data_IF_185637236242
#
_entry.id   IF_185637236242
#
_cell.length_a   1.000
_cell.length_b   1.000
_cell.length_c   1.000
_cell.angle_alpha   90.00
_cell.angle_beta   90.00
_cell.angle_gamma   90.00
#
_symmetry.space_group_name_H-M   'P 1'
#
loop_
_entity.id
_entity.type
_entity.pdbx_description
1 polymer ?
#
# COMPACT_ATOMS: atom_id res chain seq x y z
N UNK A 1 15.56 -21.46 -10.05
CA UNK A 1 15.58 -20.26 -10.13
C UNK A 1 16.39 -19.79 -8.35
N UNK A 2 17.56 -19.21 -8.38
CA UNK A 2 17.84 -19.18 -7.00
C UNK A 2 17.12 -17.65 -6.88
N UNK A 3 16.01 -17.77 -5.26
CA UNK A 3 15.36 -16.92 -4.93
C UNK A 3 16.74 -15.62 -4.41
N UNK A 4 16.86 -14.33 -4.64
CA UNK A 4 17.72 -13.25 -4.46
C UNK A 4 16.92 -12.63 -2.99
N UNK A 5 17.25 -12.78 -1.89
CA UNK A 5 16.57 -11.99 -1.08
C UNK A 5 18.06 -10.64 -1.00
N UNK A 6 17.12 -9.87 -1.65
CA UNK A 6 17.77 -8.75 -1.48
C UNK A 6 18.29 -8.03 -0.32
N UNK A 7 19.37 -7.31 0.27
CA UNK A 7 20.04 -6.97 1.51
C UNK A 7 19.76 -5.24 1.46
N UNK A 8 20.79 -4.44 0.23
CA UNK A 8 20.42 -3.60 0.02
C UNK A 8 19.49 -3.06 -1.58
N UNK A 9 19.12 -2.09 -1.69
CA UNK A 9 18.65 -1.69 -2.47
C UNK A 9 18.90 -0.45 -3.26
N UNK A 10 18.97 0.21 -4.27
CA UNK A 10 19.12 1.78 -4.44
C UNK A 10 17.64 2.09 -4.23
N UNK A 11 17.84 3.08 -3.46
CA UNK A 11 16.76 4.15 -3.21
C UNK A 11 17.08 5.81 -3.68
N UNK A 12 15.44 5.78 -4.16
CA UNK A 12 15.78 7.45 -4.66
C UNK A 12 14.71 8.16 -4.14
N UNK A 13 15.09 9.13 -2.89
CA UNK A 13 14.00 9.39 -2.58
C UNK A 13 13.66 11.20 -3.31
N UNK A 14 12.29 10.93 -3.43
CA UNK A 14 11.55 12.14 -3.94
C UNK A 14 10.09 12.69 -3.06
N UNK A 15 11.11 14.15 -3.17
CA UNK A 15 10.14 15.07 -2.22
C UNK A 15 8.90 15.64 -3.15
N UNK A 16 7.92 15.06 -2.51
CA UNK A 16 6.47 15.39 -3.15
C UNK A 16 5.72 16.44 -2.45
N UNK A 17 5.04 17.49 -3.23
CA UNK A 17 4.11 18.32 -3.29
C UNK A 17 2.64 18.03 -2.07
N UNK A 18 2.78 18.72 -0.77
CA UNK A 18 1.81 18.82 -0.45
C UNK A 18 0.67 20.20 -0.41
N UNK A 19 -0.17 19.67 -0.86
CA UNK A 19 -0.63 21.10 -1.14
C UNK A 19 -1.58 21.35 0.45
N UNK A 20 -2.35 22.89 0.15
CA UNK A 20 -3.10 22.94 0.72
C UNK A 20 -4.56 21.84 0.86
N UNK A 21 -4.59 21.84 2.15
CA UNK A 21 -5.94 21.26 2.98
C UNK A 21 -7.44 21.16 2.26
N UNK A 22 -7.74 23.02 2.12
CA UNK A 22 -8.97 23.13 2.27
C UNK A 22 -8.98 23.17 0.18
N UNK A 23 -7.84 23.60 -0.71
CA UNK A 23 -7.78 23.32 -1.40
C UNK A 23 -7.52 21.95 -2.43
N UNK A 24 -7.31 21.03 -1.58
CA UNK A 24 -7.03 19.54 -1.91
C UNK A 24 -8.51 19.02 -2.09
N UNK A 25 -9.04 19.09 -0.73
CA UNK A 25 -10.60 19.01 -0.83
C UNK A 25 -11.29 19.12 -1.71
N UNK A 26 -11.66 20.23 -2.29
CA UNK A 26 -12.18 21.21 -2.80
C UNK A 26 -11.66 21.03 -4.80
N UNK A 27 -10.61 20.03 -4.82
CA UNK A 27 -10.10 19.68 -6.02
C UNK A 27 -10.49 18.73 -6.29
N UNK A 28 -10.55 17.51 -5.32
CA UNK A 28 -10.81 16.03 -5.24
C UNK A 28 -13.11 16.21 -5.52
N UNK A 29 -13.42 16.88 -4.50
CA UNK A 29 -14.41 17.31 -4.82
C UNK A 29 -15.32 17.58 -6.06
N UNK A 30 -14.87 18.47 -6.64
CA UNK A 30 -15.24 19.10 -7.99
C UNK A 30 -14.71 18.06 -9.32
N UNK A 31 -13.55 17.47 -9.21
CA UNK A 31 -13.43 16.43 -10.48
C UNK A 31 -14.26 15.27 -10.23
N UNK A 32 -14.35 14.63 -9.16
CA UNK A 32 -15.09 13.47 -8.51
C UNK A 32 -16.89 13.49 -9.38
N UNK A 33 -17.45 14.75 -8.62
CA UNK A 33 -18.82 15.26 -9.07
C UNK A 33 -18.40 15.57 -10.78
N UNK A 34 -17.58 14.89 -11.15
CA UNK A 34 -17.91 15.46 -13.23
C UNK A 34 -18.16 13.18 -13.35
N UNK A 35 -18.16 12.69 -12.49
CA UNK A 35 -18.12 11.10 -12.84
C UNK A 35 -18.95 10.73 -11.93
N UNK A 36 -19.41 11.33 -10.41
CA UNK A 36 -20.14 10.70 -9.96
C UNK A 36 -21.69 11.16 -9.32
N UNK A 37 -22.37 11.30 -9.25
CA UNK A 37 -24.16 12.11 -9.09
C UNK A 37 -24.01 12.67 -7.58
N UNK A 38 -23.43 12.26 -6.54
CA UNK A 38 -23.32 12.22 -5.19
C UNK A 38 -21.64 12.42 -4.85
N UNK A 39 -21.05 13.69 -3.94
CA UNK A 39 -19.44 13.66 -3.84
C UNK A 39 -19.54 14.32 -2.61
N UNK A 40 -19.09 14.03 -1.55
CA UNK A 40 -18.44 14.75 -0.51
C UNK A 40 -16.82 14.75 -0.45
N UNK A 41 -16.14 15.30 0.16
CA UNK A 41 -14.62 15.42 0.37
C UNK A 41 -14.11 16.60 1.63
N UNK A 42 -14.05 16.30 2.45
CA UNK A 42 -13.87 16.72 3.71
C UNK A 42 -12.96 16.31 4.57
N UNK A 43 -12.21 17.33 5.07
CA UNK A 43 -11.09 16.70 6.80
C UNK A 43 -11.77 16.79 7.71
N UNK A 44 -11.67 15.46 8.32
CA UNK A 44 -12.23 15.33 9.75
C UNK A 44 -11.26 14.15 10.34
N UNK A 45 -11.44 14.67 11.75
CA UNK A 45 -10.65 13.57 12.09
C UNK A 45 -10.62 11.91 11.88
N UNK A 46 -9.34 11.23 12.07
CA UNK A 46 -9.23 10.27 11.45
C UNK A 46 -10.40 9.04 12.51
N UNK A 47 -11.38 8.27 12.01
CA UNK A 47 -12.18 8.03 12.99
C UNK A 47 -10.90 6.23 13.56
N UNK A 48 -11.44 5.61 14.49
CA UNK A 48 -10.23 4.30 14.72
C UNK A 48 -10.33 3.38 13.59
N UNK A 49 -9.19 3.19 12.97
CA UNK A 49 -9.07 2.29 11.56
C UNK A 49 -9.16 1.16 12.13
N UNK A 50 -8.95 0.35 13.33
CA UNK A 50 -8.43 -1.07 14.23
C UNK A 50 -10.49 -1.91 14.07
N UNK A 51 -11.61 -0.44 13.83
CA UNK A 51 -12.67 -1.26 13.95
C UNK A 51 -13.31 -1.35 13.05
N UNK A 52 -14.27 -2.24 12.53
CA UNK A 52 -15.27 -2.03 11.39
C UNK A 52 -15.88 -0.99 10.82
N UNK A 53 -15.83 -0.35 9.46
CA UNK A 53 -15.35 -1.86 8.42
C UNK A 53 -13.99 -2.11 8.05
N UNK A 54 -13.16 -1.22 8.72
CA UNK A 54 -11.84 -1.28 8.01
C UNK A 54 -11.05 -2.45 8.46
N UNK A 55 -11.11 -2.83 10.18
CA UNK A 55 -10.15 -3.75 10.59
C UNK A 55 -8.89 -3.86 10.60
N UNK A 56 -7.92 -2.59 9.98
CA UNK A 56 -6.61 -2.17 9.98
C UNK A 56 -5.48 -2.41 11.28
N UNK A 57 -4.21 -2.96 10.93
CA UNK A 57 -3.09 -3.23 11.87
C UNK A 57 -2.91 -2.04 12.98
N UNK A 58 -3.44 -0.95 12.73
CA UNK A 58 -3.39 0.52 13.18
C UNK A 58 -4.40 1.08 13.04
N UNK A 59 -4.89 2.25 14.49
CA UNK A 59 -5.81 3.15 14.52
C UNK A 59 -6.41 4.33 13.63
N UNK A 60 -4.70 4.65 12.98
CA UNK A 60 -5.23 5.77 11.64
C UNK A 60 -4.23 5.77 11.04
N UNK A 61 -3.44 6.48 9.81
CA UNK A 61 -3.10 6.85 8.67
C UNK A 61 -2.19 7.68 8.84
N UNK A 62 -2.09 8.40 9.90
CA UNK A 62 -1.03 9.65 10.11
C UNK A 62 0.58 9.44 10.71
N UNK A 63 1.19 10.76 10.70
CA UNK A 63 2.28 10.56 10.91
C UNK A 63 3.84 10.11 9.86
N UNK A 64 4.46 11.35 9.80
CA UNK A 64 5.49 10.51 8.58
C UNK A 64 5.46 9.56 7.43
N UNK A 65 3.89 10.20 6.65
CA UNK A 65 4.08 9.86 5.51
C UNK A 65 4.61 9.66 4.74
N UNK A 66 5.09 8.47 3.95
CA UNK A 66 5.69 7.77 2.98
C UNK A 66 4.93 7.04 2.01
N UNK A 67 5.55 7.20 1.10
CA UNK A 67 4.73 6.01 -0.44
C UNK A 67 6.58 5.28 -0.86
N UNK A 68 6.05 4.02 -0.50
CA UNK A 68 7.41 3.25 -1.23
C UNK A 68 6.91 2.62 -2.35
N UNK A 69 7.60 2.58 -3.59
CA UNK A 69 7.06 2.06 -5.02
C UNK A 69 8.50 1.26 -5.11
N UNK A 70 8.20 -0.36 -5.21
CA UNK A 70 9.07 -1.15 -4.96
C UNK A 70 9.21 -1.97 -6.11
N UNK A 71 10.13 -2.11 -6.77
CA UNK A 71 10.45 -3.07 -8.09
C UNK A 71 9.87 -2.63 -9.29
N UNK A 72 9.39 -3.43 -10.03
CA UNK A 72 8.83 -2.74 -11.04
C UNK A 72 8.51 -4.31 -11.90
N UNK A 73 7.34 -3.91 -13.10
CA UNK A 73 7.19 -5.24 -13.68
C UNK A 73 8.05 -5.52 -14.85
N UNK A 74 9.15 -4.69 -15.15
CA UNK A 74 10.62 -5.80 -15.30
C UNK A 74 11.00 -6.75 -14.75
N UNK A 75 10.80 -7.19 -13.65
CA UNK A 75 10.79 -8.34 -12.52
C UNK A 75 9.81 -9.39 -13.26
N UNK A 76 8.82 -9.34 -13.59
CA UNK A 76 7.97 -9.87 -14.59
C UNK A 76 8.66 -10.37 -15.96
N UNK A 77 8.35 -9.48 -16.49
CA UNK A 77 8.56 -9.53 -18.31
C UNK A 77 9.92 -8.90 -18.57
N UNK A 78 10.36 -9.38 -19.80
CA UNK A 78 9.93 -10.59 -20.33
C UNK A 78 10.84 -11.91 -19.45
N UNK A 79 11.40 -11.59 -18.59
CA UNK A 79 11.68 -12.99 -18.09
C UNK A 79 11.64 -12.55 -16.81
N UNK A 80 11.28 -13.55 -15.78
CA UNK A 80 11.08 -13.19 -14.74
C UNK A 80 12.39 -13.00 -13.30
N UNK A 81 12.65 -12.26 -12.87
CA UNK A 81 13.55 -12.10 -12.09
C UNK A 81 12.74 -12.31 -10.19
N UNK A 82 13.12 -13.18 -9.46
CA UNK A 82 12.45 -13.41 -8.22
C UNK A 82 13.63 -12.76 -7.19
N UNK A 83 13.04 -11.37 -7.30
CA UNK A 83 13.59 -10.33 -6.46
C UNK A 83 12.74 -10.16 -4.79
N UNK A 84 13.23 -10.49 -3.92
CA UNK A 84 12.50 -10.47 -2.52
C UNK A 84 12.86 -9.42 -1.71
N UNK A 85 11.73 -8.63 -1.39
CA UNK A 85 12.29 -7.19 -0.56
C UNK A 85 11.75 -7.36 0.86
N UNK A 86 12.68 -7.45 1.62
CA UNK A 86 12.23 -7.39 3.67
C UNK A 86 11.87 -6.34 4.02
N UNK A 87 10.43 -6.08 4.11
CA UNK A 87 10.15 -4.70 5.04
C UNK A 87 11.03 -4.12 5.82
N UNK A 88 11.24 -5.12 6.90
CA UNK A 88 12.43 -4.60 7.65
C UNK A 88 13.13 -4.30 7.53
N UNK A 89 14.52 -5.13 6.04
CA UNK A 89 15.59 -4.34 5.11
C UNK A 89 15.14 -3.03 4.90
N UNK A 90 13.88 -2.48 4.25
CA UNK A 90 13.51 -1.48 3.99
C UNK A 90 13.67 -0.66 4.85
N UNK A 91 12.64 -0.49 6.19
CA UNK A 91 12.75 -0.29 7.43
C UNK A 91 14.19 0.45 8.05
N UNK A 92 14.92 -0.15 7.57
CA UNK A 92 15.91 -0.33 8.84
C UNK A 92 16.81 0.72 7.23
N UNK A 93 17.39 0.52 6.15
CA UNK A 93 17.64 1.68 5.46
C UNK A 93 17.14 2.40 5.07
N UNK A 94 16.02 2.95 5.25
CA UNK A 94 15.23 4.18 5.61
C UNK A 94 15.19 4.98 6.23
N UNK A 95 16.19 4.25 7.79
CA UNK A 95 16.45 4.71 8.84
C UNK A 95 15.20 5.11 9.95
N UNK A 96 14.02 4.00 9.80
CA UNK A 96 12.65 4.30 10.34
C UNK A 96 12.02 3.24 11.16
N UNK A 97 13.19 2.41 11.24
CA UNK A 97 13.31 0.78 12.04
C UNK A 97 13.06 1.56 13.36
N UNK A 98 13.47 2.47 13.89
CA UNK A 98 13.20 3.05 15.59
C UNK A 98 11.96 3.49 15.49
N UNK A 99 11.11 3.61 14.64
CA UNK A 99 9.74 4.14 14.92
C UNK A 99 8.30 3.40 14.49
N UNK A 100 7.45 3.72 15.07
CA UNK A 100 6.29 2.36 14.58
C UNK A 100 6.06 3.10 13.35
N UNK A 101 6.16 1.68 12.50
CA UNK A 101 5.33 1.82 11.01
C UNK A 101 4.20 1.21 10.42
N UNK A 102 3.45 1.85 10.00
CA UNK A 102 2.11 1.02 9.72
C UNK A 102 2.14 1.23 8.16
N UNK A 103 2.41 -0.32 7.77
CA UNK A 103 1.96 -0.29 5.89
C UNK A 103 1.19 -1.37 5.70
N UNK A 104 0.11 0.13 4.47
CA UNK A 104 -0.84 -0.55 3.44
C UNK A 104 -0.73 -0.78 2.40
N UNK A 105 -0.99 -1.59 1.50
CA UNK A 105 -1.31 -0.93 -0.04
C UNK A 105 -1.57 -2.66 -0.92
N UNK A 106 -0.53 -2.89 -1.88
CA UNK A 106 -1.07 -3.92 -2.55
C UNK A 106 0.56 -4.46 -3.28
N UNK A 107 0.95 -5.43 -3.59
CA UNK A 107 1.75 -5.94 -4.19
C UNK A 107 1.89 -7.47 -4.56
N UNK A 108 2.78 -8.38 -4.93
CA UNK A 108 2.90 -9.74 -5.38
C UNK A 108 3.60 -10.30 -4.12
N UNK A 109 3.06 -11.30 -3.64
CA UNK A 109 3.49 -12.25 -2.83
C UNK A 109 3.48 -13.61 -3.29
N UNK A 110 4.12 -14.77 -2.67
CA UNK A 110 3.92 -15.77 -2.24
C UNK A 110 3.17 -16.87 -1.37
N UNK A 111 2.43 -17.69 -1.63
CA UNK A 111 1.71 -18.78 -0.46
C UNK A 111 3.04 -19.09 0.26
N UNK A 112 3.12 -19.32 1.70
CA UNK A 112 4.37 -19.85 2.07
C UNK A 112 4.70 -21.80 1.57
N UNK A 113 3.54 -22.33 1.74
CA UNK A 113 3.52 -23.68 1.62
C UNK A 113 3.58 -24.46 -0.07
N UNK A 114 2.83 -23.57 -0.81
CA UNK A 114 2.64 -24.11 -2.35
C UNK A 114 3.54 -23.19 -2.97
N UNK A 115 4.90 -21.90 -2.83
CA UNK A 115 5.03 -21.08 -3.59
C UNK A 115 4.30 -20.35 -4.20
N UNK A 116 3.00 -20.73 -4.90
CA UNK A 116 1.89 -19.86 -5.33
C UNK A 116 2.16 -18.29 -5.14
N UNK A 117 1.86 -17.82 -7.08
CA UNK A 117 2.11 -16.28 -6.84
C UNK A 117 0.59 -15.85 -6.64
N UNK A 118 0.42 -14.69 -5.96
CA UNK A 118 -1.20 -14.01 -5.80
C UNK A 118 -0.58 -12.56 -5.45
N UNK A 119 -1.85 -11.75 -4.95
CA UNK A 119 -1.66 -10.47 -4.92
C UNK A 119 -1.62 -10.40 -3.08
N UNK A 120 -0.34 -9.72 -2.71
CA UNK A 120 -0.46 -9.32 -1.41
C UNK A 120 -1.81 -8.32 -1.08
N UNK A 121 -2.73 -8.12 -0.07
CA UNK A 121 -3.16 -7.22 0.26
C UNK A 121 -2.64 -6.73 1.85
N UNK A 122 -1.53 -5.95 1.54
CA UNK A 122 -0.66 -5.36 2.78
C UNK A 122 -1.42 -4.71 4.00
N UNK A 123 -1.11 -4.93 5.15
CA UNK A 123 -1.85 -4.28 6.62
C UNK A 123 -1.31 -5.02 7.33
N UNK A 124 -0.11 -4.44 8.01
CA UNK A 124 0.92 -4.42 9.22
C UNK A 124 1.20 -4.07 9.44
N UNK A 125 2.11 -3.62 11.15
CA UNK A 125 2.84 -2.70 11.61
C UNK A 125 3.80 -3.27 11.93
N UNK A 126 4.70 -2.59 12.16
CA UNK A 126 6.69 -3.16 12.54
C UNK A 126 6.78 -1.75 12.94
N UNK A 127 6.46 -2.54 14.64
CA UNK A 127 7.48 -1.67 15.83
C UNK A 127 8.56 -2.21 16.52
N UNK A 128 9.36 -1.24 16.86
CA UNK A 128 10.57 -1.51 17.42
C UNK A 128 10.54 -2.48 18.78
N UNK A 129 10.94 -3.32 19.29
CA UNK A 129 11.13 -3.81 20.43
C UNK A 129 12.52 -3.79 21.35
N UNK A 130 12.92 -4.24 22.38
CA UNK A 130 14.45 -4.07 22.68
C UNK A 130 15.00 -4.81 21.82
N UNK A 131 15.82 -4.17 21.79
CA UNK A 131 17.69 -5.14 21.15
C UNK A 131 17.45 -4.84 19.48
N UNK A 132 16.85 -3.40 19.12
CA UNK A 132 16.50 -3.29 17.25
C UNK A 132 15.65 -4.93 16.58
N UNK A 133 15.23 -4.86 17.45
CA UNK A 133 14.44 -6.60 16.66
C UNK A 133 12.85 -5.47 16.55
N UNK A 134 12.22 -5.90 14.88
CA UNK A 134 11.13 -5.20 14.96
C UNK A 134 10.10 -6.61 14.97
N UNK A 135 9.36 -6.31 15.70
CA UNK A 135 8.05 -6.99 16.33
C UNK A 135 6.66 -6.62 14.95
N UNK A 136 6.33 -7.68 14.65
CA UNK A 136 5.46 -7.56 13.39
C UNK A 136 3.99 -7.75 13.57
N UNK A 137 2.76 -7.28 13.95
CA UNK A 137 1.85 -7.89 13.79
C UNK A 137 0.60 -7.48 12.44
N UNK A 138 0.84 -8.73 12.00
CA UNK A 138 0.03 -8.97 10.28
C UNK A 138 -1.00 -9.24 10.62
N UNK A 139 -2.17 -8.32 9.81
CA UNK A 139 -3.74 -8.51 9.28
C UNK A 139 -3.62 -8.52 7.55
N UNK A 140 -2.41 -8.74 7.02
CA UNK A 140 -2.20 -8.70 5.41
C UNK A 140 -3.24 -9.64 5.06
N UNK A 141 -3.61 -9.75 3.96
CA UNK A 141 -4.86 -10.33 3.40
C UNK A 141 -3.65 -11.32 1.56
N UNK A 142 -4.09 -11.99 1.43
CA UNK A 142 -3.05 -12.85 0.10
C UNK A 142 -4.51 -13.56 -0.86
N UNK A 143 -4.47 -12.78 -1.66
CA UNK A 143 -5.14 -13.40 -2.90
C UNK A 143 -4.99 -13.75 -3.87
N UNK A 144 -5.27 -15.33 -4.33
CA UNK A 144 -4.85 -15.92 -5.35
C UNK A 144 -5.90 -16.64 -6.15
N UNK A 145 -5.02 -17.51 -7.30
CA UNK A 145 -5.45 -18.57 -8.00
C UNK A 145 -5.60 -20.38 -7.52
N UNK A 146 -6.67 -20.64 -6.70
CA UNK A 146 -6.59 -22.11 -6.65
C UNK A 146 -6.61 -22.95 -7.71
N UNK A 147 -5.92 -23.49 -8.37
CA UNK A 147 -6.16 -24.41 -9.64
C UNK A 147 -6.38 -25.57 -9.87
N UNK A 148 -6.61 -25.85 -8.14
CA UNK A 148 -7.07 -27.66 -7.93
C UNK A 148 -7.78 -27.97 -6.96
N UNK A 149 -9.37 -27.91 -6.51
CA UNK A 149 -9.74 -28.43 -5.20
C UNK A 149 -9.63 -29.57 -5.94
N UNK A 150 -9.48 -30.55 -4.04
CA UNK A 150 -9.30 -31.98 -4.17
C UNK A 150 -10.68 -32.89 -4.76
N UNK A 151 -11.43 -32.37 -5.77
CA UNK A 151 -12.67 -32.70 -6.93
C UNK A 151 -12.66 -32.65 -7.98
N UNK A 152 -11.54 -31.36 -8.27
CA UNK A 152 -10.89 -31.21 -10.24
C UNK A 152 -12.67 -30.45 -9.92
N UNK A 153 -12.54 -29.59 -9.82
CA UNK A 153 -13.80 -28.46 -10.14
C UNK A 153 -12.79 -27.03 -10.68
N UNK A 154 -13.84 -26.62 -11.08
CA UNK A 154 -13.58 -25.29 -12.19
C UNK A 154 -12.34 -24.23 -10.87
N UNK A 155 -11.25 -23.85 -11.73
CA UNK A 155 -11.03 -22.61 -10.79
C UNK A 155 -11.10 -21.26 -10.01
N UNK A 156 -10.82 -21.35 -8.38
CA UNK A 156 -11.74 -20.71 -7.81
C UNK A 156 -10.28 -19.46 -7.36
N UNK A 157 -11.34 -18.23 -7.17
CA UNK A 157 -10.48 -17.07 -6.55
C UNK A 157 -10.13 -17.58 -4.99
N UNK A 158 -9.37 -17.77 -4.15
CA UNK A 158 -9.26 -17.90 -2.45
C UNK A 158 -8.68 -16.43 -1.87
N UNK A 159 -8.99 -16.29 -0.95
CA UNK A 159 -8.63 -15.30 0.35
C UNK A 159 -7.90 -15.38 1.30
N UNK A 160 -7.15 -15.35 1.79
CA UNK A 160 -6.43 -16.14 2.91
C UNK A 160 -5.93 -15.07 4.02
N UNK A 161 -5.85 -15.57 5.02
CA UNK A 161 -5.47 -14.40 5.92
C UNK A 161 -3.66 -15.38 6.23
N UNK A 162 -2.72 -13.67 6.23
CA UNK A 162 -1.36 -14.35 6.24
C UNK A 162 -0.96 -14.66 7.77
N UNK A 163 -1.22 -15.63 8.49
CA UNK A 163 -0.68 -15.94 9.55
C UNK A 163 0.12 -16.22 10.11
N UNK A 164 1.51 -16.09 9.49
CA UNK A 164 3.18 -15.27 9.96
C UNK A 164 3.28 -14.01 10.15
N UNK A 165 4.22 -13.91 10.61
CA UNK A 165 4.77 -12.50 10.60
C UNK A 165 5.26 -12.20 9.48
N UNK A 166 4.40 -11.87 8.25
CA UNK A 166 4.82 -11.72 6.77
C UNK A 166 5.54 -10.57 6.90
N UNK A 167 7.25 -10.30 6.56
CA UNK A 167 7.82 -8.87 6.35
C UNK A 167 8.01 -8.62 4.75
N UNK A 168 7.36 -9.78 3.68
CA UNK A 168 8.33 -9.68 2.22
C UNK A 168 7.02 -9.18 1.10
N UNK A 169 7.73 -8.70 0.06
CA UNK A 169 6.91 -8.35 -0.85
C UNK A 169 8.06 -9.35 -1.96
N UNK A 170 7.61 -9.70 -3.00
CA UNK A 170 8.40 -10.30 -3.92
C UNK A 170 7.98 -9.42 -5.75
N UNK A 171 8.90 -9.21 -6.21
CA UNK A 171 8.65 -8.73 -7.66
C UNK A 171 8.56 -7.40 -7.70
N UNK A 172 7.43 -6.71 -7.14
CA UNK A 172 7.31 -5.61 -7.33
C UNK A 172 5.91 -5.34 -5.81
N UNK A 173 5.88 -3.63 -5.63
CA UNK A 173 4.49 -3.34 -5.40
C UNK A 173 4.58 -2.22 -4.85
N UNK A 174 3.65 -0.71 -4.23
CA UNK A 174 3.43 -0.02 -3.99
C UNK A 174 2.44 0.22 -2.88
N UNK A 175 3.18 0.73 -1.40
CA UNK A 175 2.44 0.50 -0.42
C UNK A 175 2.65 2.18 0.47
N UNK A 176 1.94 2.49 1.15
CA UNK A 176 1.86 3.22 1.81
C UNK A 176 2.38 2.95 3.03
N UNK A 177 3.19 4.43 4.09
CA UNK A 177 3.75 3.67 4.97
C UNK A 177 3.72 4.92 5.78
N UNK A 178 3.32 5.08 7.22
CA UNK A 178 2.78 5.90 8.04
C UNK A 178 3.23 5.44 9.83
N UNK A 179 3.24 6.32 10.70
CA UNK A 179 3.34 6.11 12.16
C UNK A 179 1.98 5.48 12.42
N UNK A 180 0.51 5.15 11.98
CA UNK A 180 -0.61 5.09 12.06
C UNK A 180 -1.09 5.67 13.17
N UNK A 181 -0.99 7.01 13.05
CA UNK A 181 -1.42 7.84 14.20
C UNK A 181 -2.96 8.19 13.83
N UNK A 182 -2.99 8.64 14.94
CA UNK A 182 -4.57 9.87 14.33
C UNK A 182 -4.59 10.70 14.51
N UNK A 183 -4.45 11.17 13.14
CA UNK A 183 -4.71 12.81 12.31
C UNK A 183 -5.79 13.02 11.90
N UNK A 184 -5.88 14.42 10.90
CA UNK A 184 -6.35 14.84 10.53
C UNK A 184 -6.35 14.02 8.77
N UNK A 185 -7.78 13.14 8.31
CA UNK A 185 -7.51 12.92 7.37
C UNK A 185 -8.67 13.09 6.50
N UNK A 186 -8.27 13.25 5.13
CA UNK A 186 -9.39 13.55 4.04
C UNK A 186 -10.86 12.60 3.57
N UNK A 187 -11.77 12.41 4.54
CA UNK A 187 -12.76 11.70 3.94
C UNK A 187 -13.44 12.04 2.50
N UNK A 188 -13.91 11.09 1.83
CA UNK A 188 -13.96 11.03 0.19
C UNK A 188 -15.75 9.93 0.48
N UNK A 189 -16.24 10.69 0.10
CA UNK A 189 -17.47 10.08 -0.23
C UNK A 189 -17.71 10.32 -1.41
N UNK A 190 -18.16 8.66 -2.48
CA UNK A 190 -18.85 9.28 -3.85
C UNK A 190 -19.54 8.71 -4.37
N UNK A 191 -20.94 8.62 -4.81
CA UNK A 191 -21.89 7.66 -5.11
C UNK A 191 -22.44 7.59 -6.16
N UNK A 192 -22.89 6.60 -6.99
CA UNK A 192 -23.57 6.52 -8.37
C UNK A 192 -22.63 6.66 -9.59
N UNK A 193 -21.35 5.89 -9.81
CA UNK A 193 -20.65 6.72 -10.93
C UNK A 193 -21.48 6.30 -12.13
N UNK A 194 -21.22 7.72 -12.79
CA UNK A 194 -21.63 8.30 -13.89
C UNK A 194 -20.29 8.12 -15.13
N UNK A 195 -19.17 8.01 -14.64
CA UNK A 195 -17.88 8.63 -15.44
C UNK A 195 -16.57 7.90 -15.02
N UNK A 196 -15.75 8.31 -14.74
CA UNK A 196 -14.45 7.52 -14.65
C UNK A 196 -14.54 6.97 -13.44
N UNK A 197 -13.56 6.13 -13.17
CA UNK A 197 -13.87 5.24 -11.90
C UNK A 197 -12.68 6.23 -10.88
N UNK A 198 -13.17 5.68 -9.39
CA UNK A 198 -12.87 7.02 -8.62
C UNK A 198 -11.68 7.08 -8.57
N UNK A 199 -10.27 6.20 -8.40
CA UNK A 199 -8.99 6.63 -8.73
C UNK A 199 -8.37 7.06 -9.65
N UNK A 200 -8.61 6.93 -10.94
CA UNK A 200 -8.53 7.81 -12.20
C UNK A 200 -9.21 9.09 -12.27
N UNK A 201 -10.67 9.46 -11.51
CA UNK A 201 -10.91 10.73 -11.45
C UNK A 201 -10.37 11.78 -10.53
N UNK A 202 -9.41 11.50 -9.06
CA UNK A 202 -9.40 11.59 -8.26
C UNK A 202 -7.38 12.08 -9.11
N UNK A 203 -7.16 11.12 -9.80
CA UNK A 203 -5.56 11.37 -10.10
C UNK A 203 -5.39 12.42 -11.38
N UNK A 204 -6.53 12.39 -12.52
CA UNK A 204 -6.68 13.34 -12.77
C UNK A 204 -6.98 14.89 -12.78
N UNK A 205 -7.61 15.07 -11.71
CA UNK A 205 -8.29 16.33 -11.12
C UNK A 205 -6.62 16.62 -10.48
N UNK A 206 -5.93 15.99 -9.44
CA UNK A 206 -4.35 16.41 -8.85
C UNK A 206 -4.05 16.67 -10.07
N UNK A 207 -3.43 16.14 -11.18
CA UNK A 207 -2.72 16.09 -12.14
C UNK A 207 -3.52 17.83 -13.26
N UNK A 208 -4.23 17.91 -12.97
CA UNK A 208 -4.88 18.87 -14.06
C UNK A 208 -4.18 20.14 -13.19
N UNK A 209 -4.51 20.53 -11.96
CA UNK A 209 -4.75 21.80 -10.76
C UNK A 209 -3.10 22.15 -10.71
N UNK A 210 -2.37 20.51 -10.72
CA UNK A 210 -0.96 20.71 -10.20
C UNK A 210 0.06 20.23 -11.08
N UNK A 211 -0.21 20.77 -12.40
CA UNK A 211 0.82 20.32 -13.60
C UNK A 211 2.20 20.50 -13.16
N UNK A 212 3.04 19.02 -13.13
CA UNK A 212 4.42 19.11 -13.32
C UNK A 212 4.88 18.70 -11.91
N UNK A 213 4.18 18.19 -11.11
CA UNK A 213 4.75 18.11 -9.38
C UNK A 213 3.96 16.42 -8.83
N UNK A 214 4.93 16.00 -8.44
CA UNK A 214 4.81 14.93 -7.52
C UNK A 214 3.74 14.47 -6.29
N UNK A 215 2.88 13.65 -6.16
CA UNK A 215 2.43 13.84 -4.71
C UNK A 215 2.46 13.02 -4.12
N UNK A 216 2.75 13.25 -2.37
CA UNK A 216 2.86 12.24 -1.53
C UNK A 216 4.47 11.58 -1.32
N UNK A 217 5.25 11.83 -0.40
CA UNK A 217 6.74 11.82 -0.48
C UNK A 217 7.20 10.14 -0.68
N UNK A 218 7.64 10.15 -2.05
CA UNK A 218 7.55 8.57 -2.62
C UNK A 218 9.22 8.42 -2.83
N UNK A 219 9.31 7.22 -1.96
CA UNK A 219 10.63 6.49 -2.22
C UNK A 219 10.43 5.42 -3.13
N UNK A 220 11.13 5.66 -3.62
CA UNK A 220 11.22 4.50 -5.14
C UNK A 220 11.98 3.85 -5.06
N UNK A 221 11.97 2.78 -4.82
CA UNK A 221 12.82 1.53 -4.32
C UNK A 221 13.29 0.42 -5.51
N UNK A 222 13.89 0.97 -6.74
CA UNK A 222 13.98 0.16 -8.14
C UNK A 222 15.29 0.17 -8.10
N UNK A 223 14.92 -1.40 -8.49
CA UNK A 223 16.07 -2.36 -9.08
C UNK A 223 15.94 -2.79 -10.90
#
# INVERSE_FOLDING_TARGET
MNNENISNFDTIPIDLFIPDKIKLATVVKNELSTSFGEVTAEWVDCPDLTQEPFNLAAPGLGGDATLLDIGGTANIFPFRQLKIYDFKNILNQLNRSQNNNFIIGGGLSTQPMTLNYGHLIMNGTFAPVANEIIAVSNKSRFAFRNRFNDQGEEEQFALEILNNPFSKCHMYGNFFVSQGLREQVLKVEAKERTGHDFIEAIQRGISRIFPSKLFSNLIVVQL
#
